data_IF_701697434373
#
_entry.id   IF_701697434373
#
_cell.length_a   1.000
_cell.length_b   1.000
_cell.length_c   1.000
_cell.angle_alpha   90.00
_cell.angle_beta   90.00
_cell.angle_gamma   90.00
#
_symmetry.space_group_name_H-M   'P 1'
#
loop_
_entity.id
_entity.type
_entity.pdbx_description
1 polymer ?
#
# COMPACT_ATOMS: atom_id res chain seq x y z
N UNK A 1 3.07 -9.28 -27.23
CA UNK A 1 4.04 -8.31 -25.92
C UNK A 1 3.43 -6.78 -26.24
N UNK A 2 2.38 -6.41 -25.59
CA UNK A 2 1.92 -4.99 -25.74
C UNK A 2 2.66 -4.20 -24.34
N UNK A 3 3.63 -3.33 -24.61
CA UNK A 3 3.81 -2.30 -23.24
C UNK A 3 2.93 -1.25 -23.04
N UNK A 4 2.22 -1.30 -22.37
CA UNK A 4 1.42 -0.36 -22.22
C UNK A 4 2.33 1.09 -21.68
N UNK A 5 2.50 2.26 -22.52
CA UNK A 5 3.17 3.34 -21.18
C UNK A 5 2.03 4.30 -21.01
N UNK A 6 1.50 3.75 -19.90
CA UNK A 6 0.81 4.75 -18.58
C UNK A 6 1.21 5.67 -17.78
N UNK A 7 2.01 7.25 -18.68
CA UNK A 7 2.31 8.02 -17.99
C UNK A 7 0.94 8.12 -17.00
N UNK A 8 0.65 7.94 -15.90
CA UNK A 8 -0.68 8.82 -15.23
C UNK A 8 -0.79 10.51 -16.12
N UNK A 9 -2.08 10.16 -16.02
CA UNK A 9 -3.18 11.70 -16.60
C UNK A 9 -2.41 12.40 -14.80
N UNK A 10 -2.50 13.65 -15.10
CA UNK A 10 -2.03 14.34 -13.92
C UNK A 10 -2.70 14.31 -12.58
N UNK A 11 -4.38 13.44 -12.94
CA UNK A 11 -5.18 13.86 -12.13
C UNK A 11 -5.12 12.26 -11.25
N UNK A 12 -4.89 11.11 -11.73
CA UNK A 12 -4.18 9.93 -11.03
C UNK A 12 -3.14 10.16 -9.92
N UNK A 13 -2.42 10.99 -10.66
CA UNK A 13 -1.26 10.55 -10.10
C UNK A 13 -1.33 11.77 -8.53
N UNK A 14 -2.17 13.11 -9.04
CA UNK A 14 -2.61 13.90 -7.28
C UNK A 14 -3.30 12.95 -6.73
N UNK A 15 -4.86 12.20 -7.23
CA UNK A 15 -5.26 11.25 -6.20
C UNK A 15 -4.46 10.42 -5.44
N UNK A 16 -2.93 9.51 -6.26
CA UNK A 16 -2.68 8.77 -5.47
C UNK A 16 -1.76 9.05 -4.22
N UNK A 17 -1.15 10.55 -4.50
CA UNK A 17 -0.22 11.60 -3.44
C UNK A 17 -0.95 11.76 -2.48
N UNK A 18 -2.84 12.13 -2.65
CA UNK A 18 -3.49 12.57 -2.03
C UNK A 18 -4.15 11.47 -0.41
N UNK A 19 -3.94 10.13 -1.24
CA UNK A 19 -4.47 9.22 -0.44
C UNK A 19 -3.19 8.72 0.54
N UNK A 20 -1.97 8.89 0.04
CA UNK A 20 -0.97 8.20 0.80
C UNK A 20 -0.24 9.78 1.26
N UNK A 21 -0.56 10.65 1.61
CA UNK A 21 -0.56 11.78 2.45
C UNK A 21 -1.47 11.49 3.91
N UNK A 22 -2.50 11.07 3.20
CA UNK A 22 -4.04 10.64 4.39
C UNK A 22 -3.54 9.41 5.10
N UNK A 23 -2.57 8.60 4.30
CA UNK A 23 -2.63 7.13 5.14
C UNK A 23 -1.14 7.64 6.21
N UNK A 24 -0.47 8.32 5.89
CA UNK A 24 0.98 8.83 6.06
C UNK A 24 0.66 9.82 7.62
N UNK A 25 -0.41 10.46 7.26
CA UNK A 25 -1.30 11.38 8.58
C UNK A 25 -1.59 10.59 9.59
N UNK A 26 -2.41 9.44 9.38
CA UNK A 26 -2.81 8.66 10.35
C UNK A 26 -2.25 7.70 10.95
N UNK A 27 -1.11 7.19 9.72
CA UNK A 27 0.14 6.46 10.41
C UNK A 27 1.13 7.19 11.36
N UNK A 28 1.22 8.76 11.25
CA UNK A 28 2.61 9.45 12.07
C UNK A 28 1.74 9.94 13.09
N UNK A 29 -0.07 9.76 13.49
CA UNK A 29 -0.55 10.39 14.56
C UNK A 29 -0.67 9.34 15.39
N UNK A 30 -0.45 8.44 14.71
CA UNK A 30 -0.55 6.95 16.26
C UNK A 30 0.94 7.43 17.24
N UNK A 31 0.70 7.79 18.27
CA UNK A 31 1.85 7.53 19.40
C UNK A 31 2.40 6.44 19.04
N UNK A 32 1.98 5.07 19.35
CA UNK A 32 2.68 4.33 19.00
C UNK A 32 3.48 3.61 18.03
N UNK A 33 3.61 4.66 16.78
CA UNK A 33 4.49 4.46 15.91
C UNK A 33 5.51 4.93 16.22
N UNK A 34 6.81 4.76 16.88
CA UNK A 34 8.04 5.26 16.88
C UNK A 34 8.60 5.95 15.94
N UNK A 35 8.63 5.19 14.55
CA UNK A 35 9.33 5.93 13.55
C UNK A 35 8.20 6.62 12.75
N UNK A 36 8.27 7.63 12.39
CA UNK A 36 7.63 8.63 12.01
C UNK A 36 7.40 8.79 10.21
N UNK A 37 7.35 8.90 8.75
CA UNK A 37 7.74 9.00 7.90
C UNK A 37 7.40 10.19 6.84
N UNK A 38 8.01 10.89 6.27
CA UNK A 38 7.95 11.81 4.92
C UNK A 38 7.38 10.90 3.40
N UNK A 39 7.02 11.17 2.82
CA UNK A 39 6.17 11.20 1.58
C UNK A 39 7.10 11.29 0.81
N UNK A 40 7.55 10.13 -0.12
CA UNK A 40 8.67 10.18 -1.28
C UNK A 40 8.36 10.58 -2.77
N UNK A 41 7.20 9.23 -2.64
CA UNK A 41 6.01 9.25 -3.74
C UNK A 41 4.82 8.30 -3.87
N UNK A 42 3.71 8.49 -4.45
CA UNK A 42 2.35 7.77 -4.48
C UNK A 42 2.75 6.56 -6.18
N UNK A 43 2.43 5.97 -6.01
CA UNK A 43 2.75 4.67 -7.22
C UNK A 43 1.20 4.60 -7.89
N UNK A 44 0.29 3.74 -7.42
CA UNK A 44 -0.99 3.68 -8.15
C UNK A 44 -1.92 3.76 -6.64
N UNK A 45 -3.43 4.22 -7.16
CA UNK A 45 -4.45 3.92 -6.32
C UNK A 45 -5.34 3.48 -6.92
N UNK A 46 -6.43 2.71 -6.51
CA UNK A 46 -8.04 2.64 -7.05
C UNK A 46 -8.59 2.71 -5.76
N UNK A 47 -10.03 2.74 -6.28
CA UNK A 47 -11.55 2.97 -5.27
C UNK A 47 -11.77 1.43 -5.62
N UNK A 48 -12.43 1.51 -4.72
CA UNK A 48 -13.57 0.26 -4.57
C UNK A 48 -14.73 1.10 -3.66
N UNK A 49 -15.89 0.70 -4.17
CA UNK A 49 -17.42 1.36 -4.19
C UNK A 49 -17.88 -0.27 -3.25
N UNK A 50 -18.10 0.06 -2.10
CA UNK A 50 -18.71 -1.00 -1.03
C UNK A 50 -19.85 -0.79 -0.89
N UNK A 51 -20.67 0.26 -1.77
CA UNK A 51 -22.06 0.58 -1.63
C UNK A 51 -22.53 1.74 -0.13
N UNK A 52 -21.95 1.20 0.88
CA UNK A 52 -22.06 2.13 1.92
C UNK A 52 -21.00 2.68 2.40
N UNK A 53 -19.63 2.64 1.72
CA UNK A 53 -18.64 3.48 1.75
C UNK A 53 -17.79 3.36 0.72
N UNK A 54 -16.62 4.67 0.66
CA UNK A 54 -15.78 4.19 -0.63
C UNK A 54 -14.38 3.86 0.01
N UNK A 55 -13.57 2.76 -0.11
CA UNK A 55 -12.19 2.29 0.04
C UNK A 55 -11.05 2.71 -1.01
N UNK A 56 -10.00 3.57 -0.60
CA UNK A 56 -8.88 4.11 -1.25
C UNK A 56 -8.15 2.96 -1.15
N UNK A 57 -7.88 2.40 -1.77
CA UNK A 57 -6.28 1.78 -2.29
C UNK A 57 -5.21 2.02 -2.72
N UNK A 58 -4.12 2.47 -1.90
CA UNK A 58 -2.46 3.01 -2.45
C UNK A 58 -1.34 2.66 -2.14
N UNK A 59 -0.42 2.39 -2.91
CA UNK A 59 0.77 1.66 -2.80
C UNK A 59 1.70 3.16 -3.04
N UNK A 60 2.65 3.66 -1.98
CA UNK A 60 3.48 4.53 -1.62
C UNK A 60 5.16 4.35 -1.37
N UNK A 61 5.98 4.78 -1.58
CA UNK A 61 7.75 4.92 -1.03
C UNK A 61 7.44 5.93 -0.25
N UNK A 62 7.91 5.64 0.88
CA UNK A 62 7.83 6.70 2.43
C UNK A 62 8.97 6.69 3.23
N UNK A 63 9.95 7.70 3.37
CA UNK A 63 11.38 7.78 3.82
C UNK A 63 11.15 8.12 5.43
N UNK A 64 11.79 7.19 6.39
CA UNK A 64 11.93 7.47 7.64
C UNK A 64 12.21 9.09 8.02
N UNK A 65 11.49 9.98 8.85
CA UNK A 65 11.67 10.80 9.30
C UNK A 65 12.82 11.00 10.06
N UNK A 66 14.03 11.81 10.23
CA UNK A 66 15.01 11.79 11.26
C UNK A 66 15.18 11.83 12.45
N UNK A 67 15.44 11.20 13.54
CA UNK A 67 15.09 11.78 14.93
C UNK A 67 15.89 12.89 15.31
N UNK A 68 16.45 13.37 14.49
CA UNK A 68 17.56 14.07 14.75
C UNK A 68 18.61 15.07 13.78
N UNK A 69 18.89 16.43 13.82
CA UNK A 69 19.64 17.15 12.60
C UNK A 69 20.72 17.29 12.41
N UNK A 70 21.47 16.13 13.19
CA UNK A 70 22.90 15.59 13.38
C UNK A 70 22.78 14.66 11.80
N UNK A 71 22.75 14.89 10.42
CA UNK A 71 23.37 14.27 9.94
C UNK A 71 23.73 13.18 9.64
N UNK A 72 22.31 12.28 10.23
CA UNK A 72 22.12 10.80 9.70
C UNK A 72 21.98 10.31 7.79
N UNK A 73 22.59 9.78 7.46
CA UNK A 73 22.12 9.13 6.45
C UNK A 73 21.20 8.81 6.06
N UNK A 74 20.29 9.75 4.72
CA UNK A 74 18.92 9.29 4.34
C UNK A 74 18.53 7.79 4.46
N UNK A 75 17.97 7.21 5.76
CA UNK A 75 17.24 5.99 5.14
C UNK A 75 16.95 5.91 3.94
N UNK A 76 17.22 4.49 3.22
CA UNK A 76 16.01 3.75 1.99
C UNK A 76 14.71 4.20 2.64
N UNK A 77 14.16 5.10 1.32
CA UNK A 77 12.60 4.59 1.18
C UNK A 77 12.06 3.21 1.40
N UNK A 78 10.91 3.74 2.18
CA UNK A 78 10.30 2.00 2.58
C UNK A 78 8.96 2.10 1.21
N UNK A 79 8.91 0.74 1.06
CA UNK A 79 7.24 0.68 0.45
C UNK A 79 6.37 0.24 0.87
N UNK A 80 4.67 1.12 0.89
CA UNK A 80 3.85 0.81 2.06
C UNK A 80 2.82 0.68 1.02
N UNK A 81 1.65 -0.29 1.46
CA UNK A 81 0.33 -0.58 1.03
C UNK A 81 -0.71 0.26 2.25
N UNK A 82 -1.70 1.47 1.67
CA UNK A 82 -2.39 1.53 2.44
C UNK A 82 -3.69 1.37 2.04
N UNK A 83 -4.86 0.65 2.75
CA UNK A 83 -6.42 1.04 2.70
C UNK A 83 -7.23 2.34 3.20
N UNK A 84 -7.73 3.32 2.59
CA UNK A 84 -8.95 3.80 3.53
C UNK A 84 -10.18 3.85 3.42
N UNK A 85 -10.65 4.47 3.82
CA UNK A 85 -12.28 4.37 3.75
C UNK A 85 -12.50 5.87 3.83
N UNK A 86 -13.49 5.97 3.02
CA UNK A 86 -14.27 7.29 2.47
C UNK A 86 -14.99 7.83 3.71
N UNK A 87 -15.18 8.56 4.26
CA UNK A 87 -16.38 8.93 5.29
C UNK A 87 -16.91 10.46 4.59
N UNK A 88 -16.63 11.20 5.72
CA UNK A 88 -16.58 12.74 5.74
C UNK A 88 -14.99 13.10 5.33
N UNK A 89 -14.27 12.40 5.88
CA UNK A 89 -12.38 12.25 5.93
C UNK A 89 -12.21 10.93 5.43
N UNK A 90 -10.83 11.14 4.59
CA UNK A 90 -10.27 9.61 4.14
C UNK A 90 -9.81 8.99 5.97
N UNK A 91 -10.07 8.29 5.96
CA UNK A 91 -9.34 7.40 6.91
C UNK A 91 -8.84 6.31 6.87
N UNK A 92 -7.54 6.36 7.36
CA UNK A 92 -6.96 4.86 6.91
C UNK A 92 -7.24 3.69 8.06
N UNK A 93 -7.80 3.00 7.40
CA UNK A 93 -8.33 1.35 7.88
C UNK A 93 -6.75 -0.04 8.52
N UNK A 94 -5.98 0.30 7.20
CA UNK A 94 -5.00 -0.41 7.23
C UNK A 94 -3.70 0.26 6.64
N UNK A 95 -2.61 0.44 7.04
CA UNK A 95 -0.95 0.95 6.57
C UNK A 95 -0.25 -0.50 6.92
N UNK A 96 0.72 -0.40 6.36
CA UNK A 96 1.42 -1.85 6.05
C UNK A 96 2.61 -1.62 5.32
N UNK A 97 3.95 -2.17 6.12
CA UNK A 97 5.56 -1.70 4.73
C UNK A 97 5.38 -3.10 4.55
N UNK A 98 6.23 -3.09 3.82
CA UNK A 98 6.26 -4.16 2.68
C UNK A 98 7.53 -4.72 2.02
N UNK A 99 8.60 -3.87 2.94
CA UNK A 99 10.07 -4.23 2.80
C UNK A 99 10.27 -5.20 3.75
N UNK A 100 9.52 -5.91 4.79
CA UNK A 100 9.99 -6.65 5.28
C UNK A 100 9.84 -8.34 5.13
N UNK A 101 10.74 -9.03 4.79
CA UNK A 101 11.31 -10.14 4.07
C UNK A 101 10.58 -11.42 5.21
N UNK A 102 10.10 -10.91 6.17
CA UNK A 102 9.80 -11.87 7.38
C UNK A 102 8.26 -12.18 7.69
N UNK A 103 7.19 -11.49 6.38
CA UNK A 103 5.79 -11.39 6.46
C UNK A 103 5.26 -12.34 5.79
N UNK A 104 6.08 -12.73 4.45
CA UNK A 104 5.39 -13.57 3.30
C UNK A 104 5.79 -14.36 3.21
N UNK A 105 4.97 -15.59 4.03
CA UNK A 105 4.99 -17.02 3.43
C UNK A 105 4.75 -17.53 2.32
N UNK A 106 5.63 -18.71 1.83
CA UNK A 106 5.24 -18.86 0.50
C UNK A 106 4.12 -20.50 0.50
N UNK A 107 2.57 -20.26 0.22
CA UNK A 107 1.94 -21.33 0.24
C UNK A 107 2.32 -21.87 -1.38
N UNK A 108 2.42 -23.40 -1.47
CA UNK A 108 2.30 -24.15 -2.52
C UNK A 108 0.64 -23.92 -2.59
N UNK A 109 0.35 -23.10 -3.99
CA UNK A 109 -0.83 -23.25 -4.41
C UNK A 109 -1.41 -24.37 -5.01
N UNK A 110 -2.81 -24.94 -4.64
CA UNK A 110 -3.88 -25.96 -5.23
C UNK A 110 -3.63 -25.91 -6.79
N UNK A 111 -3.57 -26.63 -7.73
CA UNK A 111 -3.99 -26.56 -8.87
C UNK A 111 -5.29 -26.19 -9.36
N UNK A 112 -5.84 -25.39 -10.10
CA UNK A 112 -7.09 -24.93 -10.44
C UNK A 112 -8.25 -24.18 -9.86
N UNK A 113 -8.28 -22.85 -10.45
CA UNK A 113 -9.85 -22.36 -11.34
C UNK A 113 -9.71 -21.52 -12.58
N UNK A 114 -9.80 -22.70 -13.17
CA UNK A 114 -10.51 -22.43 -14.90
C UNK A 114 -10.48 -20.91 -15.37
N UNK A 115 -9.82 -20.60 -16.92
CA UNK A 115 -9.84 -19.53 -17.14
C UNK A 115 -8.64 -18.75 -18.08
N UNK A 116 -7.67 -19.42 -18.89
CA UNK A 116 -7.07 -18.99 -19.97
C UNK A 116 -6.42 -17.36 -19.78
N UNK A 117 -5.15 -17.53 -18.46
CA UNK A 117 -3.75 -17.19 -18.39
C UNK A 117 -3.55 -17.92 -17.47
N UNK A 118 -2.17 -18.50 -17.16
CA UNK A 118 -1.67 -18.57 -16.13
C UNK A 118 -1.39 -17.09 -15.15
N UNK A 119 -1.53 -16.77 -13.96
CA UNK A 119 -1.37 -15.35 -13.91
C UNK A 119 0.04 -15.97 -12.49
N UNK A 120 0.91 -15.94 -13.61
CA UNK A 120 2.54 -16.39 -12.88
C UNK A 120 3.09 -15.37 -12.18
N UNK A 121 2.08 -14.21 -11.38
CA UNK A 121 2.30 -13.78 -10.20
C UNK A 121 1.97 -14.41 -9.12
N UNK A 122 2.34 -15.14 -8.32
CA UNK A 122 2.23 -15.27 -6.63
C UNK A 122 1.59 -14.30 -6.25
N UNK A 123 0.36 -14.13 -5.97
CA UNK A 123 -0.55 -13.67 -5.14
C UNK A 123 -0.44 -13.55 -3.57
N UNK A 124 0.67 -12.69 -2.50
CA UNK A 124 0.95 -12.41 -1.36
C UNK A 124 -0.58 -12.57 -0.24
N UNK A 125 -0.44 -12.78 0.62
CA UNK A 125 -1.11 -12.80 1.68
C UNK A 125 -0.87 -12.40 2.83
N UNK A 126 -1.11 -11.47 4.02
CA UNK A 126 -0.43 -11.98 5.07
C UNK A 126 -0.38 -12.74 6.41
N UNK A 127 0.90 -13.40 6.80
CA UNK A 127 0.45 -13.87 7.94
C UNK A 127 -0.70 -14.03 8.52
N UNK A 128 -1.09 -15.58 8.69
CA UNK A 128 -2.36 -15.73 9.86
C UNK A 128 -3.76 -15.81 8.99
N UNK A 129 -3.89 -15.75 7.79
CA UNK A 129 -4.60 -15.32 7.23
C UNK A 129 -5.21 -16.94 6.62
N UNK A 130 -5.54 -17.62 7.53
CA UNK A 130 -7.00 -18.61 7.24
C UNK A 130 -7.99 -18.86 6.03
N UNK A 131 -7.18 -19.35 4.30
CA UNK A 131 -8.48 -18.87 3.58
C UNK A 131 -9.37 -19.90 3.76
N UNK A 132 -10.60 -20.08 4.41
CA UNK A 132 -11.69 -20.69 4.82
C UNK A 132 -12.38 -20.48 3.04
N UNK A 133 -12.29 -22.07 2.84
CA UNK A 133 -12.53 -22.23 1.57
C UNK A 133 -14.22 -21.94 1.54
N UNK A 134 -14.60 -21.45 0.81
CA UNK A 134 -15.94 -21.28 0.12
C UNK A 134 -15.58 -22.33 -1.25
#
# INVERSE_FOLDING_TARGET
MAIFPTTPCGWQQRQSEYLAECALRHYNDDPANEVKYDLVSATFSSYIDGGYAFYGHVNFFARPRPASTQMQQAADPRFFFAELRQREDMIATCVVSLDGDDEIQHDPQPECCSGDQPCDGIIKHPKGWVSSMF
#
